data_IF_834629651847
#
_entry.id   IF_834629651847
#
_cell.length_a   1.000
_cell.length_b   1.000
_cell.length_c   1.000
_cell.angle_alpha   90.00
_cell.angle_beta   90.00
_cell.angle_gamma   90.00
#
_symmetry.space_group_name_H-M   'P 1'
#
loop_
_entity.id
_entity.type
_entity.pdbx_description
1 polymer ?
#
# COMPACT_ATOMS: atom_id res chain seq x y z
N UNK A 1 0.62 -39.10 -5.40
CA UNK A 1 -0.79 -38.93 -4.45
C UNK A 1 -0.74 -37.45 -4.79
N UNK A 2 -1.95 -36.83 -5.21
CA UNK A 2 -2.56 -35.61 -5.33
C UNK A 2 -2.79 -35.18 -4.22
N UNK A 3 -2.14 -33.75 -3.82
CA UNK A 3 -2.26 -32.87 -3.02
C UNK A 3 -3.53 -32.34 -3.02
N UNK A 4 -4.59 -32.62 -2.00
CA UNK A 4 -5.89 -32.62 -2.13
C UNK A 4 -5.46 -30.85 -1.46
N UNK A 5 -6.31 -30.05 -2.37
CA UNK A 5 -6.33 -28.97 -1.96
C UNK A 5 -7.70 -28.58 -0.82
N UNK A 6 -7.49 -28.44 0.17
CA UNK A 6 -8.69 -28.29 1.00
C UNK A 6 -8.90 -27.08 0.22
N UNK A 7 -9.91 -26.88 -0.34
CA UNK A 7 -11.13 -25.69 -0.35
C UNK A 7 -10.80 -24.54 0.59
N UNK A 8 -9.79 -23.62 0.59
CA UNK A 8 -9.92 -22.30 1.64
C UNK A 8 -11.58 -22.18 1.83
N UNK A 9 -12.14 -22.11 2.75
CA UNK A 9 -13.55 -21.46 3.13
C UNK A 9 -13.41 -19.82 2.81
N UNK A 10 -14.50 -19.24 2.32
CA UNK A 10 -14.80 -18.01 1.78
C UNK A 10 -14.38 -17.09 2.81
N UNK A 11 -14.13 -17.24 4.16
CA UNK A 11 -13.63 -16.24 5.02
C UNK A 11 -12.35 -16.65 5.31
N UNK A 12 -11.56 -17.16 4.62
CA UNK A 12 -9.79 -17.54 4.86
C UNK A 12 -9.59 -16.21 3.77
N UNK A 13 -8.38 -15.91 5.01
CA UNK A 13 -7.39 -14.69 4.57
C UNK A 13 -5.50 -15.11 5.00
N UNK A 14 -4.95 -14.73 3.91
CA UNK A 14 -3.71 -14.70 4.20
C UNK A 14 -3.42 -13.12 4.37
N UNK A 15 -3.79 -12.24 4.27
CA UNK A 15 -2.89 -11.03 4.29
C UNK A 15 -4.05 -9.84 4.26
N UNK A 16 -3.37 -8.55 4.37
CA UNK A 16 -4.48 -7.56 4.70
C UNK A 16 -4.17 -6.24 3.40
N UNK A 17 -4.83 -5.82 3.10
CA UNK A 17 -4.15 -4.44 2.63
C UNK A 17 -5.14 -3.62 3.06
N UNK A 18 -4.61 -2.09 3.17
CA UNK A 18 -4.72 -0.82 4.06
C UNK A 18 -4.77 0.03 3.17
N UNK A 19 -5.48 0.75 2.63
CA UNK A 19 -6.02 1.68 1.96
C UNK A 19 -5.93 2.89 2.42
N UNK A 20 -5.05 4.05 2.96
CA UNK A 20 -5.60 5.05 3.57
C UNK A 20 -5.35 6.27 2.41
N UNK A 21 -6.71 7.51 3.11
CA UNK A 21 -6.63 8.29 2.26
C UNK A 21 -6.97 8.09 0.61
N UNK A 22 -7.40 6.98 0.35
CA UNK A 22 -8.12 6.70 -1.11
C UNK A 22 -8.49 6.94 -2.05
N UNK A 23 -8.28 7.14 -2.99
CA UNK A 23 -9.23 8.64 -4.32
C UNK A 23 -10.22 6.92 -4.91
N UNK A 24 -11.18 7.59 -5.35
CA UNK A 24 -11.97 6.47 -5.69
C UNK A 24 -11.23 5.60 -7.10
N UNK A 25 -10.50 6.68 -8.11
CA UNK A 25 -9.67 5.38 -8.66
C UNK A 25 -8.76 4.19 -7.99
N UNK A 26 -8.27 4.86 -7.13
CA UNK A 26 -7.24 3.30 -6.38
C UNK A 26 -8.37 2.54 -5.67
N UNK A 27 -9.75 2.88 -5.15
CA UNK A 27 -10.34 2.18 -4.60
C UNK A 27 -10.70 1.09 -6.10
N UNK A 28 -11.48 1.73 -7.13
CA UNK A 28 -11.76 0.80 -8.56
C UNK A 28 -10.61 -0.05 -8.65
N UNK A 29 -9.62 0.36 -9.14
CA UNK A 29 -8.69 -0.13 -9.80
C UNK A 29 -8.20 -1.24 -8.65
N UNK A 30 -7.89 -1.43 -7.32
CA UNK A 30 -7.79 -2.84 -6.33
C UNK A 30 -8.94 -3.55 -6.53
N UNK A 31 -9.88 -3.17 -6.65
CA UNK A 31 -11.31 -4.02 -7.00
C UNK A 31 -11.25 -4.79 -7.93
N UNK A 32 -10.96 -3.66 -9.36
CA UNK A 32 -10.93 -3.97 -10.81
C UNK A 32 -10.04 -5.62 -10.33
N UNK A 33 -8.83 -5.46 -10.20
CA UNK A 33 -7.82 -6.17 -9.99
C UNK A 33 -7.75 -7.44 -9.11
N UNK A 34 -8.86 -7.09 -8.11
CA UNK A 34 -8.86 -8.33 -7.29
C UNK A 34 -9.96 -9.35 -8.34
N UNK A 35 -11.24 -8.83 -8.63
CA UNK A 35 -12.11 -9.47 -9.80
C UNK A 35 -11.50 -9.94 -11.15
N UNK A 36 -10.11 -9.35 -11.52
CA UNK A 36 -9.57 -10.31 -12.61
C UNK A 36 -8.78 -11.45 -12.48
N UNK A 37 -8.47 -11.94 -10.79
CA UNK A 37 -7.94 -12.74 -10.02
C UNK A 37 -8.90 -13.63 -9.92
N UNK A 38 -9.37 -15.02 -10.69
CA UNK A 38 -10.30 -16.20 -10.44
C UNK A 38 -9.57 -16.76 -8.83
N UNK A 39 -8.53 -16.92 -8.61
CA UNK A 39 -7.74 -17.29 -7.41
C UNK A 39 -8.06 -16.85 -6.37
N UNK A 40 -8.18 -15.35 -6.03
CA UNK A 40 -8.37 -14.29 -4.94
C UNK A 40 -9.62 -13.81 -4.66
N UNK A 41 -9.93 -13.62 -3.33
CA UNK A 41 -11.28 -12.85 -3.17
C UNK A 41 -11.18 -12.28 -1.85
N UNK A 42 -12.13 -11.11 -1.35
CA UNK A 42 -12.48 -10.77 -0.38
C UNK A 42 -13.05 -11.44 0.58
N UNK A 43 -11.85 -11.94 2.18
CA UNK A 43 -12.71 -12.49 2.65
C UNK A 43 -13.50 -11.18 3.82
N UNK A 44 -12.92 -10.35 3.99
CA UNK A 44 -13.35 -9.30 4.87
C UNK A 44 -13.13 -7.62 4.28
N UNK A 45 -14.20 -6.63 4.52
CA UNK A 45 -13.75 -5.34 4.10
C UNK A 45 -14.00 -4.90 5.24
N UNK A 46 -13.78 -3.78 6.18
CA UNK A 46 -14.07 -2.71 6.98
C UNK A 46 -13.17 -1.55 6.66
N UNK A 47 -14.65 -0.13 6.85
CA UNK A 47 -13.76 0.88 6.99
C UNK A 47 -13.11 1.06 7.87
N UNK A 48 -11.88 1.83 7.27
CA UNK A 48 -10.95 2.27 8.65
C UNK A 48 -11.10 4.19 8.66
N UNK A 49 -11.30 4.80 9.69
CA UNK A 49 -10.97 6.46 10.10
C UNK A 49 -10.99 7.12 8.59
N UNK A 50 -9.90 6.71 7.91
CA UNK A 50 -9.60 7.55 6.79
C UNK A 50 -8.91 6.83 5.62
N UNK A 51 -9.93 5.61 5.26
CA UNK A 51 -10.16 4.49 4.22
C UNK A 51 -10.81 3.27 4.63
N UNK A 52 -10.07 2.33 4.03
CA UNK A 52 -10.34 0.81 4.15
C UNK A 52 -9.67 -0.27 4.20
N UNK A 53 -10.10 -1.62 4.81
CA UNK A 53 -8.79 -2.81 5.21
C UNK A 53 -9.60 -3.14 4.37
N UNK A 54 -8.86 -4.36 3.50
CA UNK A 54 -9.53 -5.67 2.71
C UNK A 54 -8.54 -7.22 2.96
N UNK A 55 -9.45 -7.98 3.72
CA UNK A 55 -8.83 -9.15 4.35
C UNK A 55 -8.75 -9.82 2.79
N UNK A 56 -7.60 -9.97 2.08
CA UNK A 56 -7.28 -11.22 1.00
C UNK A 56 -6.95 -12.98 1.16
N UNK A 57 -7.31 -13.54 0.07
CA UNK A 57 -6.80 -14.88 0.07
C UNK A 57 -5.41 -15.19 0.11
N UNK A 58 -4.70 -14.34 -1.06
CA UNK A 58 -3.43 -14.83 -1.39
C UNK A 58 -2.70 -13.34 -0.88
N UNK A 59 -1.03 -14.00 0.08
CA UNK A 59 -0.59 -12.89 -0.20
C UNK A 59 0.47 -12.18 -1.20
N UNK A 60 0.55 -13.57 -1.94
CA UNK A 60 1.54 -13.29 -3.24
C UNK A 60 1.20 -12.38 -3.63
N UNK A 61 -0.75 -11.87 -4.07
CA UNK A 61 -1.51 -11.16 -5.23
C UNK A 61 -0.87 -9.89 -4.39
N UNK A 62 -1.39 -9.79 -3.31
CA UNK A 62 -1.36 -8.56 -2.27
C UNK A 62 0.15 -7.56 -2.34
N UNK A 63 1.59 -8.45 -1.96
CA UNK A 63 2.43 -8.16 -2.58
C UNK A 63 2.45 -7.51 -3.77
N UNK A 64 2.20 -8.37 -4.98
CA UNK A 64 2.63 -7.79 -6.22
C UNK A 64 1.41 -6.67 -6.42
N UNK A 65 -0.19 -6.39 -5.83
CA UNK A 65 -1.03 -5.65 -5.94
C UNK A 65 -0.04 -4.09 -5.12
N UNK A 66 0.34 -4.29 -3.84
CA UNK A 66 0.90 -3.24 -3.15
C UNK A 66 2.56 -2.45 -4.40
N UNK A 67 3.23 -3.14 -5.12
CA UNK A 67 4.08 -2.89 -6.41
C UNK A 67 3.28 -1.94 -7.26
N UNK A 68 2.52 -2.65 -7.90
CA UNK A 68 1.10 -1.49 -8.82
C UNK A 68 1.06 -0.38 -8.42
N UNK A 69 0.25 -0.68 -7.18
CA UNK A 69 -0.14 0.70 -6.60
C UNK A 69 0.95 2.02 -6.20
N UNK A 70 2.30 1.42 -6.09
CA UNK A 70 3.25 2.30 -6.12
C UNK A 70 3.62 2.84 -7.17
N UNK A 71 3.72 1.85 -8.23
CA UNK A 71 4.39 2.51 -9.90
C UNK A 71 2.84 3.26 -10.62
N UNK A 72 2.02 3.36 -9.89
CA UNK A 72 1.03 3.61 -10.83
C UNK A 72 0.29 5.38 -9.88
N UNK A 73 0.47 4.98 -8.36
CA UNK A 73 -0.47 6.34 -8.07
C UNK A 73 0.65 7.18 -7.27
N UNK A 74 0.43 8.40 -6.77
CA UNK A 74 0.94 9.09 -5.50
C UNK A 74 1.19 7.95 -4.38
N UNK A 75 1.93 7.66 -3.67
CA UNK A 75 1.69 7.40 -2.45
C UNK A 75 3.01 6.76 -1.75
N UNK A 76 2.67 6.57 -0.44
CA UNK A 76 3.38 5.41 0.50
C UNK A 76 2.93 3.93 0.64
N UNK A 77 4.34 3.52 -0.44
CA UNK A 77 4.00 1.64 0.19
C UNK A 77 4.82 0.92 1.68
N UNK A 78 4.23 0.80 2.60
CA UNK A 78 4.63 -0.12 3.84
C UNK A 78 4.03 -1.58 3.88
N UNK A 79 5.11 -2.43 3.79
CA UNK A 79 4.71 -4.19 3.80
C UNK A 79 5.39 -4.35 4.93
N UNK A 80 4.49 -5.07 5.92
CA UNK A 80 5.13 -6.36 6.96
C UNK A 80 4.43 -7.55 7.19
N UNK A 81 5.27 -8.67 7.71
CA UNK A 81 4.93 -10.13 7.38
C UNK A 81 5.04 -9.88 9.48
N UNK A 82 4.09 -10.95 9.38
CA UNK A 82 3.56 -11.51 10.67
C UNK A 82 4.15 -12.87 10.82
N UNK A 83 4.72 -13.98 11.66
CA UNK A 83 4.09 -15.51 11.52
C UNK A 83 2.87 -16.18 12.22
N UNK A 84 2.01 -16.77 11.61
CA UNK A 84 0.79 -16.92 11.78
C UNK A 84 1.12 -18.45 12.40
N UNK A 85 1.81 -19.27 11.47
CA UNK A 85 1.50 -21.08 12.09
C UNK A 85 2.58 -21.22 11.98
N UNK A 86 3.22 -22.62 11.62
CA UNK A 86 4.00 -23.56 11.00
C UNK A 86 2.89 -24.62 10.35
N UNK A 87 3.35 -25.51 9.36
CA UNK A 87 2.73 -26.66 8.25
C UNK A 87 2.72 -27.50 9.20
N UNK A 88 2.51 -27.97 9.90
CA UNK A 88 2.55 -29.59 10.74
C UNK A 88 3.53 -30.37 9.83
N UNK A 89 3.03 -30.49 8.75
CA UNK A 89 3.80 -31.83 8.05
C UNK A 89 5.10 -30.84 7.49
N UNK A 90 5.05 -29.99 7.34
CA UNK A 90 6.36 -29.71 6.01
C UNK A 90 7.63 -28.58 6.51
N UNK A 91 6.99 -27.96 8.17
CA UNK A 91 7.68 -27.29 9.26
C UNK A 91 7.70 -25.79 8.23
N UNK A 92 6.90 -25.47 7.42
CA UNK A 92 7.21 -24.43 6.56
C UNK A 92 6.15 -23.50 7.05
N UNK A 93 6.95 -22.00 7.75
CA UNK A 93 6.59 -21.11 8.07
C UNK A 93 5.51 -20.10 7.26
N UNK A 94 4.22 -20.15 7.99
CA UNK A 94 3.08 -19.36 7.15
C UNK A 94 2.75 -18.31 7.83
N UNK A 95 3.17 -17.20 6.97
CA UNK A 95 2.99 -15.81 7.55
C UNK A 95 2.13 -15.10 6.79
N UNK A 96 0.99 -13.85 7.92
CA UNK A 96 0.15 -12.95 7.41
C UNK A 96 1.08 -11.50 6.75
N UNK A 97 0.43 -11.08 6.00
CA UNK A 97 0.83 -9.94 5.30
C UNK A 97 0.32 -8.92 5.60
N UNK A 98 0.48 -7.85 6.06
CA UNK A 98 0.09 -6.60 6.17
C UNK A 98 1.07 -5.81 4.95
N UNK A 99 -0.32 -4.96 3.94
CA UNK A 99 0.13 -4.11 2.82
C UNK A 99 -0.29 -3.10 2.96
N UNK A 100 -0.02 -1.52 3.25
CA UNK A 100 -0.65 -0.26 3.83
C UNK A 100 0.03 0.41 2.26
N UNK A 101 -1.00 0.90 1.99
CA UNK A 101 -0.98 2.15 0.58
C UNK A 101 -1.77 3.30 1.39
N UNK A 102 -0.54 4.55 1.70
CA UNK A 102 -1.47 5.52 1.82
C UNK A 102 -1.05 6.45 0.37
N UNK A 103 -1.76 7.54 0.14
CA UNK A 103 -2.26 7.88 -1.21
C UNK A 103 -1.63 9.51 -0.15
N UNK A 104 -1.11 10.07 -1.46
CA UNK A 104 -0.27 11.34 -1.48
C UNK A 104 -1.27 12.32 -2.12
N UNK A 105 -1.10 13.84 -1.91
CA UNK A 105 -1.54 14.50 -2.96
C UNK A 105 -0.74 15.11 -3.25
N UNK A 106 0.33 15.02 -3.91
CA UNK A 106 1.82 15.28 -4.41
C UNK A 106 2.57 13.77 -5.03
N UNK A 107 3.47 14.12 -6.00
CA UNK A 107 4.50 13.13 -6.35
C UNK A 107 5.47 13.51 -6.56
N UNK A 108 6.32 12.45 -6.78
CA UNK A 108 8.02 12.65 -7.29
C UNK A 108 7.75 13.84 -8.35
N UNK A 109 8.66 14.86 -8.79
CA UNK A 109 9.28 15.90 -9.57
C UNK A 109 7.89 17.53 -9.52
N UNK A 110 7.66 17.05 -8.73
CA UNK A 110 5.83 17.91 -8.07
C UNK A 110 6.65 19.51 -7.48
N UNK A 111 6.31 20.62 -7.47
CA UNK A 111 6.71 22.05 -6.57
C UNK A 111 5.59 22.12 -5.90
N UNK A 112 6.77 22.21 -4.51
CA UNK A 112 5.60 22.93 -3.51
C UNK A 112 5.73 24.33 -2.86
N UNK A 113 5.11 25.07 -2.72
CA UNK A 113 5.37 26.59 -2.34
C UNK A 113 5.38 25.82 -0.97
N UNK A 114 6.44 26.61 -0.08
CA UNK A 114 6.29 26.56 1.49
C UNK A 114 7.15 27.76 2.30
N UNK A 115 5.84 28.69 2.64
CA UNK A 115 6.15 29.71 3.38
C UNK A 115 7.01 30.55 2.00
N UNK A 116 6.56 30.49 0.85
CA UNK A 116 7.52 31.83 -0.06
C UNK A 116 8.71 30.66 -0.55
N UNK A 117 8.78 29.65 -0.20
CA UNK A 117 9.99 28.84 -0.79
C UNK A 117 9.70 27.96 -1.98
N UNK A 118 10.19 27.71 -2.90
CA UNK A 118 10.13 26.51 -3.78
C UNK A 118 10.80 25.33 -4.07
N UNK A 119 9.80 24.21 -3.10
CA UNK A 119 10.83 22.70 -3.17
C UNK A 119 9.91 21.96 -4.00
N UNK A 120 11.08 21.12 -4.51
CA UNK A 120 10.91 20.36 -5.85
C UNK A 120 11.22 18.67 -4.97
N UNK A 121 9.67 17.95 -5.30
CA UNK A 121 9.79 16.52 -4.54
C UNK A 121 10.86 15.52 -5.40
N UNK A 122 11.52 15.43 -4.76
CA UNK A 122 12.95 15.11 -4.98
C UNK A 122 12.75 12.81 -5.41
N UNK A 123 12.26 12.03 -3.99
CA UNK A 123 12.00 11.14 -4.18
C UNK A 123 10.57 11.27 -2.91
N UNK A 124 9.98 9.64 -2.84
CA UNK A 124 8.98 9.61 -1.76
C UNK A 124 9.31 8.11 -1.57
N UNK A 125 9.36 8.06 -0.23
CA UNK A 125 9.65 6.84 0.95
C UNK A 125 8.85 6.64 2.04
N UNK A 126 9.61 6.56 3.21
CA UNK A 126 9.36 6.78 4.42
C UNK A 126 9.41 8.28 4.94
N UNK A 127 9.65 9.16 4.26
CA UNK A 127 9.98 10.44 4.34
C UNK A 127 10.10 11.06 2.96
N UNK A 128 9.66 12.58 2.82
CA UNK A 128 9.67 12.74 1.06
C UNK A 128 11.29 14.14 1.11
N UNK A 129 11.85 13.21 0.04
CA UNK A 129 13.25 14.22 -0.27
C UNK A 129 13.00 15.48 -0.65
N UNK A 130 13.09 16.35 -0.36
CA UNK A 130 12.86 17.85 -1.40
C UNK A 130 14.11 18.46 -1.48
N UNK A 131 14.28 19.32 -2.60
CA UNK A 131 15.27 20.17 -3.51
C UNK A 131 14.67 21.88 -2.97
N UNK A 132 15.01 22.51 -1.73
CA UNK A 132 15.01 24.22 -2.68
C UNK A 132 15.64 24.46 -3.58
N UNK A 133 14.51 24.90 -4.50
CA UNK A 133 15.10 25.91 -5.91
C UNK A 133 16.18 26.66 -5.92
N UNK A 134 15.40 27.71 -4.84
CA UNK A 134 16.23 29.14 -4.53
C UNK A 134 17.83 28.82 -3.95
N UNK A 135 17.89 28.01 -2.95
CA UNK A 135 19.20 27.82 -2.21
C UNK A 135 20.07 26.63 -2.81
N UNK A 136 19.16 25.20 -3.54
CA UNK A 136 19.76 24.45 -3.74
C UNK A 136 19.79 23.57 -2.54
N UNK A 137 19.47 23.51 -1.42
CA UNK A 137 19.48 22.81 -0.10
C UNK A 137 18.46 21.52 -0.59
N UNK A 138 19.19 20.11 -0.24
CA UNK A 138 18.26 19.15 0.05
C UNK A 138 18.11 18.79 1.44
N UNK A 139 16.88 18.35 1.69
CA UNK A 139 16.21 18.21 3.17
C UNK A 139 15.08 16.83 2.96
N UNK A 140 15.10 16.61 4.28
CA UNK A 140 13.96 15.39 4.52
C UNK A 140 12.76 15.94 5.64
N UNK A 141 11.98 15.41 4.46
CA UNK A 141 10.25 16.38 5.36
C UNK A 141 9.33 14.80 5.30
N UNK A 142 8.31 15.07 6.76
CA UNK A 142 7.33 14.60 6.79
C UNK A 142 6.69 14.28 5.67
N UNK A 143 5.80 13.35 4.95
CA UNK A 143 4.84 13.31 4.26
C UNK A 143 3.57 14.47 4.74
N UNK A 144 2.90 14.44 6.03
CA UNK A 144 2.02 15.02 6.32
C UNK A 144 2.19 16.76 6.54
N UNK A 145 3.50 16.70 6.77
CA UNK A 145 4.44 18.21 6.49
C UNK A 145 4.05 18.95 4.89
N UNK A 146 4.19 18.28 4.31
CA UNK A 146 4.13 18.86 2.87
C UNK A 146 2.46 18.91 2.30
N UNK A 147 1.75 18.02 3.06
CA UNK A 147 0.38 17.69 2.61
C UNK A 147 -0.57 19.14 3.14
N UNK A 148 -0.19 19.55 4.45
CA UNK A 148 -0.33 20.88 4.63
C UNK A 148 -0.17 21.85 3.39
N UNK A 149 0.46 22.13 2.48
CA UNK A 149 1.14 22.93 1.34
C UNK A 149 0.40 22.83 0.26
N UNK A 150 -0.21 21.62 -0.03
CA UNK A 150 -0.86 21.07 -1.28
C UNK A 150 -2.35 20.93 -1.55
N UNK A 151 -3.13 21.52 -0.13
CA UNK A 151 -4.31 21.49 0.13
C UNK A 151 -4.51 22.82 -0.11
#
# INVERSE_FOLDING_TARGET
MVARIEEKGPKYFEGKLQLRNPTPEVVNYVRKKIAQDKHVWIAKEEKAKNGIDLWLSSNKFLLDLGKKLKKRFAGILKTSKKLHTQHKITSKLLYRVTVLFRCLDFRKGDIIEVNGEKLKVMDISKQVMVKNLSTGKKERWKPEVLERYVR
#
